data_IF_733317439557
#
_entry.id   IF_733317439557
#
_cell.length_a   1.000
_cell.length_b   1.000
_cell.length_c   1.000
_cell.angle_alpha   90.00
_cell.angle_beta   90.00
_cell.angle_gamma   90.00
#
_symmetry.space_group_name_H-M   'P 1'
#
loop_
_entity.id
_entity.type
_entity.pdbx_description
1 polymer ?
#
# COMPACT_ATOMS: atom_id res chain seq x y z
N UNK A 1 -57.61 -27.86 35.68
CA UNK A 1 -57.27 -26.91 34.46
C UNK A 1 -56.00 -26.65 34.96
N UNK A 2 -55.12 -26.86 34.27
CA UNK A 2 -53.88 -26.87 34.14
C UNK A 2 -53.60 -26.06 33.01
N UNK A 3 -52.59 -24.89 33.47
CA UNK A 3 -52.50 -23.80 32.81
C UNK A 3 -50.48 -24.14 32.19
N UNK A 4 -50.36 -23.90 31.15
CA UNK A 4 -48.95 -24.18 30.44
C UNK A 4 -48.70 -22.97 31.00
N UNK A 5 -46.87 -23.27 31.00
CA UNK A 5 -45.83 -21.81 31.19
C UNK A 5 -45.76 -21.78 30.19
N UNK A 6 -45.15 -20.46 30.62
CA UNK A 6 -44.61 -19.51 28.71
C UNK A 6 -43.17 -19.95 29.19
N UNK A 7 -42.18 -20.52 28.00
CA UNK A 7 -40.92 -20.87 27.67
C UNK A 7 -40.60 -19.92 27.32
N UNK A 8 -39.44 -18.75 28.59
CA UNK A 8 -38.75 -17.75 27.55
C UNK A 8 -37.75 -18.17 27.45
N UNK A 9 -37.86 -17.80 25.13
CA UNK A 9 -36.75 -18.32 24.76
C UNK A 9 -35.51 -17.10 24.90
N UNK A 10 -34.38 -16.84 25.76
CA UNK A 10 -33.44 -16.63 25.97
C UNK A 10 -32.63 -15.96 24.28
N UNK A 11 -32.66 -15.26 23.94
CA UNK A 11 -32.07 -14.55 22.74
C UNK A 11 -30.16 -14.89 22.88
N UNK A 12 -29.88 -15.88 22.61
CA UNK A 12 -28.18 -15.33 23.05
C UNK A 12 -27.73 -14.44 21.89
N UNK A 13 -27.50 -13.08 22.41
CA UNK A 13 -27.00 -12.17 21.67
C UNK A 13 -25.35 -12.27 21.70
N UNK A 14 -24.73 -13.09 20.08
CA UNK A 14 -23.57 -13.13 20.05
C UNK A 14 -22.60 -11.82 20.42
N UNK A 15 -21.58 -11.98 21.15
CA UNK A 15 -21.13 -10.81 21.51
C UNK A 15 -20.28 -10.21 20.20
N UNK A 16 -20.69 -8.93 19.23
CA UNK A 16 -19.87 -8.56 18.37
C UNK A 16 -18.68 -8.51 18.30
N UNK A 17 -18.29 -9.16 17.54
CA UNK A 17 -16.73 -8.94 17.09
C UNK A 17 -16.32 -7.84 16.73
N UNK A 18 -15.63 -7.15 18.03
CA UNK A 18 -14.86 -6.01 17.98
C UNK A 18 -13.58 -6.25 16.56
N UNK A 19 -13.66 -4.51 16.17
CA UNK A 19 -13.13 -4.47 15.18
C UNK A 19 -11.87 -4.74 15.56
N UNK A 20 -11.17 -5.65 15.33
CA UNK A 20 -9.74 -5.94 16.04
C UNK A 20 -8.79 -5.60 14.75
N UNK A 21 -7.93 -4.44 14.98
CA UNK A 21 -7.13 -3.25 13.81
C UNK A 21 -6.75 -4.52 13.00
N UNK A 22 -5.82 -4.09 12.29
CA UNK A 22 -5.37 -4.72 11.41
C UNK A 22 -3.91 -5.81 11.41
N UNK A 23 -4.13 -6.88 11.11
CA UNK A 23 -3.04 -8.22 12.04
C UNK A 23 -1.64 -7.40 11.76
N UNK A 24 -0.93 -7.97 13.28
CA UNK A 24 0.23 -7.55 13.07
C UNK A 24 1.46 -8.36 12.48
N UNK A 25 2.41 -8.23 12.21
CA UNK A 25 3.54 -9.26 11.55
C UNK A 25 4.76 -8.29 12.08
N UNK A 26 5.52 -9.61 12.59
CA UNK A 26 6.96 -9.09 13.07
C UNK A 26 7.95 -9.66 11.96
N UNK A 27 8.84 -8.07 11.94
CA UNK A 27 9.92 -8.16 10.75
C UNK A 27 10.76 -9.13 11.20
N UNK A 28 11.36 -9.90 10.32
CA UNK A 28 12.43 -10.99 10.49
C UNK A 28 13.74 -10.43 10.90
N UNK A 29 13.61 -9.01 10.69
CA UNK A 29 15.60 -8.69 10.38
C UNK A 29 15.42 -7.45 11.79
N UNK A 30 14.49 -6.67 12.18
CA UNK A 30 14.61 -5.80 13.24
C UNK A 30 14.02 -6.40 14.30
N UNK A 31 13.35 -7.49 14.29
CA UNK A 31 12.27 -8.05 15.40
C UNK A 31 10.71 -7.33 15.54
N UNK A 32 10.87 -6.26 15.24
CA UNK A 32 9.19 -5.40 15.32
C UNK A 32 8.13 -5.95 14.69
N UNK A 33 7.27 -5.67 15.77
CA UNK A 33 5.92 -5.80 15.04
C UNK A 33 5.63 -4.87 14.37
N UNK A 34 4.50 -4.67 13.39
CA UNK A 34 3.97 -3.54 12.69
C UNK A 34 2.63 -4.52 11.99
N UNK A 35 2.25 -3.47 11.74
CA UNK A 35 0.55 -3.58 10.79
C UNK A 35 0.76 -4.30 9.22
N UNK A 36 0.61 -5.39 8.90
CA UNK A 36 1.09 -6.30 7.86
C UNK A 36 0.69 -5.26 6.69
N UNK A 37 0.38 -4.58 6.14
CA UNK A 37 -0.07 -3.52 5.12
C UNK A 37 1.08 -2.91 5.16
N UNK A 38 2.28 -2.29 6.23
CA UNK A 38 3.19 -1.50 6.12
C UNK A 38 4.71 -2.38 5.69
N UNK A 39 4.49 -3.84 5.94
CA UNK A 39 5.45 -4.56 5.52
C UNK A 39 5.51 -5.16 4.03
N UNK A 40 6.51 -5.56 3.74
CA UNK A 40 6.47 -6.86 2.30
C UNK A 40 6.38 -7.96 2.94
N UNK A 41 5.72 -8.89 2.08
CA UNK A 41 5.80 -10.24 2.62
C UNK A 41 6.34 -11.19 1.32
N UNK A 42 7.34 -12.02 1.67
CA UNK A 42 8.18 -12.82 1.03
C UNK A 42 7.22 -14.61 1.42
N UNK A 43 7.31 -15.16 0.48
CA UNK A 43 7.20 -16.92 0.31
C UNK A 43 8.19 -17.55 0.00
N UNK A 44 8.33 -19.08 0.53
CA UNK A 44 9.42 -19.71 -0.27
C UNK A 44 8.52 -20.53 -0.95
N UNK A 45 9.19 -20.76 -2.65
CA UNK A 45 7.91 -21.68 -3.79
C UNK A 45 8.60 -22.69 -3.33
N UNK A 46 7.86 -24.05 -4.00
CA UNK A 46 8.23 -25.34 -4.28
C UNK A 46 9.81 -25.60 -4.76
N UNK A 47 10.37 -24.41 -5.23
CA UNK A 47 11.67 -24.65 -5.75
C UNK A 47 12.54 -24.03 -4.68
N UNK A 48 11.99 -23.54 -3.60
CA UNK A 48 12.88 -23.52 -3.17
C UNK A 48 13.50 -21.78 -3.06
N UNK A 49 12.97 -21.09 -3.79
CA UNK A 49 13.47 -19.80 -4.23
C UNK A 49 12.33 -18.71 -3.37
N UNK A 50 13.38 -17.75 -2.91
CA UNK A 50 12.27 -16.91 -2.43
C UNK A 50 11.68 -15.85 -3.43
N UNK A 51 10.31 -15.39 -2.99
CA UNK A 51 9.49 -14.89 -3.98
C UNK A 51 8.64 -13.97 -3.26
N UNK A 52 9.12 -12.46 -3.49
CA UNK A 52 7.83 -11.54 -2.82
C UNK A 52 6.59 -11.65 -3.42
N UNK A 53 5.48 -11.61 -2.41
CA UNK A 53 4.21 -11.81 -2.46
C UNK A 53 3.70 -10.58 -1.90
N UNK A 54 3.43 -9.11 -2.40
CA UNK A 54 3.08 -8.10 -2.24
C UNK A 54 1.99 -7.77 -2.46
N UNK A 55 0.86 -9.16 -2.80
CA UNK A 55 -0.50 -9.04 -2.82
C UNK A 55 -1.45 -9.92 -1.78
N UNK A 56 -0.42 -10.92 -0.96
CA UNK A 56 -0.41 -12.06 0.30
C UNK A 56 -1.37 -13.01 -0.41
N UNK A 57 -1.13 -13.37 -1.68
CA UNK A 57 -2.42 -14.25 -2.16
C UNK A 57 -1.39 -15.54 -2.44
N UNK A 58 -0.16 -15.60 -2.29
CA UNK A 58 0.69 -16.96 -2.61
C UNK A 58 0.04 -17.46 -1.49
N UNK A 59 0.75 -19.19 -1.65
CA UNK A 59 0.37 -20.22 -0.29
C UNK A 59 1.70 -20.48 0.14
N UNK A 60 1.52 -20.68 0.97
CA UNK A 60 2.92 -20.77 2.36
C UNK A 60 3.14 -19.83 3.59
N UNK A 61 3.57 -20.27 4.28
CA UNK A 61 4.55 -19.47 5.54
C UNK A 61 5.15 -17.95 5.17
N UNK A 62 4.47 -16.90 5.35
CA UNK A 62 4.53 -15.37 5.23
C UNK A 62 5.99 -15.19 5.89
N UNK A 63 7.12 -14.36 5.14
CA UNK A 63 8.13 -14.26 5.86
C UNK A 63 7.79 -12.23 5.38
N UNK A 64 8.17 -11.89 6.92
CA UNK A 64 7.90 -10.60 6.51
C UNK A 64 8.82 -9.40 6.65
N UNK A 65 9.14 -8.26 6.22
CA UNK A 65 10.33 -7.50 6.00
C UNK A 65 9.86 -6.42 6.40
N UNK A 66 10.66 -5.33 6.92
CA UNK A 66 10.67 -3.30 6.53
C UNK A 66 10.65 -3.39 5.33
N UNK A 67 10.19 -2.06 4.72
CA UNK A 67 10.05 -1.91 3.60
C UNK A 67 11.13 -0.78 3.18
N UNK A 68 12.65 -1.50 3.84
CA UNK A 68 14.07 -0.30 3.21
C UNK A 68 14.69 -0.78 2.68
N UNK A 69 15.34 -0.29 1.92
CA UNK A 69 16.84 -0.85 1.30
C UNK A 69 17.78 -1.81 2.25
N UNK A 70 18.36 -1.24 3.23
CA UNK A 70 19.21 -1.24 4.59
C UNK A 70 18.87 -2.57 4.69
N UNK A 71 17.50 -2.91 5.23
CA UNK A 71 16.85 -3.98 5.89
C UNK A 71 17.00 -5.34 5.11
N UNK A 72 16.56 -5.09 3.65
CA UNK A 72 16.27 -6.30 2.73
C UNK A 72 18.00 -6.48 2.66
N UNK A 73 18.57 -5.83 1.67
CA UNK A 73 20.25 -6.00 2.02
C UNK A 73 20.48 -6.68 3.10
N UNK A 74 20.44 -6.59 4.44
CA UNK A 74 21.10 -6.79 5.08
C UNK A 74 20.03 -8.29 6.19
N UNK A 75 18.89 -8.72 5.32
CA UNK A 75 18.51 -10.13 5.60
C UNK A 75 19.11 -10.96 4.51
N UNK A 76 19.23 -10.44 3.22
CA UNK A 76 20.10 -11.26 2.28
C UNK A 76 21.56 -11.73 2.58
N UNK A 77 22.20 -10.75 3.54
CA UNK A 77 23.77 -10.79 3.82
C UNK A 77 23.94 -11.84 4.85
N UNK A 78 22.39 -11.54 6.12
CA UNK A 78 22.94 -12.40 7.34
C UNK A 78 22.17 -13.79 7.44
N UNK A 79 21.42 -13.98 5.81
CA UNK A 79 20.50 -15.78 5.52
C UNK A 79 18.99 -15.78 6.81
N UNK A 80 18.70 -14.37 6.76
CA UNK A 80 17.83 -14.27 7.93
C UNK A 80 16.85 -14.93 6.99
N UNK A 81 16.41 -15.35 6.05
CA UNK A 81 15.52 -15.97 5.41
C UNK A 81 15.39 -17.26 5.66
N UNK A 82 16.37 -18.30 5.48
CA UNK A 82 16.70 -19.26 5.81
C UNK A 82 16.58 -19.60 7.19
N UNK A 83 16.79 -19.15 7.82
CA UNK A 83 16.72 -18.85 9.35
C UNK A 83 15.24 -18.79 9.54
N UNK A 84 14.25 -17.72 9.24
CA UNK A 84 12.89 -17.79 9.55
C UNK A 84 12.12 -18.74 9.10
N UNK A 85 12.35 -19.27 7.49
CA UNK A 85 12.15 -20.68 7.34
C UNK A 85 11.88 -22.00 7.66
N UNK A 86 12.97 -21.92 8.25
CA UNK A 86 13.66 -23.07 9.20
C UNK A 86 14.44 -24.08 8.11
N UNK A 87 14.77 -23.81 7.25
CA UNK A 87 15.47 -24.48 5.65
C UNK A 87 15.70 -23.72 4.84
N UNK A 88 17.01 -24.29 3.85
CA UNK A 88 17.52 -23.72 3.18
C UNK A 88 16.69 -22.76 1.88
N UNK A 89 17.09 -21.53 1.48
CA UNK A 89 16.27 -20.94 0.65
C UNK A 89 16.89 -20.46 -0.14
N UNK A 90 16.75 -20.28 -1.76
CA UNK A 90 17.67 -19.63 -2.54
C UNK A 90 16.85 -17.95 -2.55
N UNK A 91 17.97 -17.35 -2.32
CA UNK A 91 17.43 -15.84 -2.59
C UNK A 91 17.75 -15.32 -3.81
N UNK A 92 17.12 -14.84 -4.76
CA UNK A 92 17.69 -14.05 -6.24
C UNK A 92 18.22 -12.56 -5.87
N UNK A 93 19.41 -12.82 -6.86
CA UNK A 93 20.32 -11.63 -6.64
C UNK A 93 19.95 -10.54 -6.65
N UNK A 94 18.45 -10.36 -7.91
CA UNK A 94 17.85 -9.31 -8.28
C UNK A 94 16.14 -8.85 -7.52
N UNK A 95 16.69 -9.43 -6.08
CA UNK A 95 15.38 -9.67 -5.04
C UNK A 95 14.73 -8.10 -4.58
N UNK A 96 15.77 -6.95 -4.77
CA UNK A 96 15.26 -5.46 -4.24
C UNK A 96 14.70 -5.01 -5.64
N UNK A 97 15.17 -5.16 -7.14
CA UNK A 97 14.68 -4.69 -8.41
C UNK A 97 13.28 -5.51 -8.39
N UNK A 98 13.33 -6.79 -8.08
CA UNK A 98 11.73 -7.36 -8.49
C UNK A 98 10.63 -6.68 -7.16
N UNK A 99 10.98 -6.38 -6.10
CA UNK A 99 10.28 -5.87 -4.86
C UNK A 99 10.20 -4.25 -5.48
N UNK A 100 11.13 -3.83 -5.84
CA UNK A 100 10.60 -2.06 -6.49
C UNK A 100 9.68 -2.21 -7.87
N UNK A 101 10.02 -2.90 -8.58
CA UNK A 101 9.28 -3.44 -10.22
C UNK A 101 7.84 -4.17 -9.79
N UNK A 102 7.77 -5.09 -8.96
CA UNK A 102 6.49 -5.47 -8.24
C UNK A 102 5.43 -4.33 -7.78
N UNK A 103 6.23 -3.56 -6.72
CA UNK A 103 5.34 -2.13 -6.15
C UNK A 103 4.97 -1.40 -6.97
N UNK A 104 5.85 -0.91 -8.42
CA UNK A 104 5.39 0.01 -9.05
C UNK A 104 4.43 -0.39 -9.93
N UNK A 105 4.45 -1.50 -10.65
CA UNK A 105 3.06 -2.35 -11.34
C UNK A 105 2.23 -2.21 -10.78
N UNK A 106 2.21 -2.72 -9.11
CA UNK A 106 0.67 -2.93 -8.55
C UNK A 106 -0.04 -1.71 -8.42
N UNK A 107 1.04 -0.28 -8.20
CA UNK A 107 0.62 1.07 -7.89
C UNK A 107 -0.11 1.47 -9.24
N UNK A 108 0.34 1.27 -10.56
CA UNK A 108 -0.18 1.82 -11.97
C UNK A 108 -1.20 0.75 -11.99
N UNK A 109 -1.57 -0.58 -11.74
CA UNK A 109 -2.46 -0.97 -12.16
C UNK A 109 -3.52 -0.75 -11.16
N UNK A 110 -3.47 -0.68 -10.04
CA UNK A 110 -4.57 0.05 -8.81
C UNK A 110 -4.91 1.59 -9.49
N UNK A 111 -4.21 2.58 -9.87
CA UNK A 111 -4.21 3.47 -10.67
C UNK A 111 -5.17 3.53 -11.49
N UNK A 112 -5.60 2.87 -12.37
CA UNK A 112 -6.20 2.37 -13.82
C UNK A 112 -7.37 1.37 -13.35
N UNK A 113 -7.52 0.82 -12.58
CA UNK A 113 -8.59 0.18 -11.58
C UNK A 113 -9.67 1.70 -11.35
N UNK A 114 -8.55 2.48 -10.18
CA UNK A 114 -9.38 3.88 -9.83
C UNK A 114 -9.87 4.49 -10.87
N UNK A 115 -9.25 4.55 -11.59
CA UNK A 115 -9.72 5.15 -13.19
C UNK A 115 -11.16 5.08 -13.78
N UNK A 116 -10.90 3.42 -14.05
CA UNK A 116 -12.51 2.94 -13.91
C UNK A 116 -13.80 3.07 -13.46
N UNK A 117 -13.14 2.88 -12.24
CA UNK A 117 -14.16 2.37 -11.51
C UNK A 117 -14.44 4.19 -11.17
N UNK A 118 -14.49 5.13 -11.87
CA UNK A 118 -14.21 6.63 -11.59
C UNK A 118 -14.02 7.22 -10.15
N UNK A 119 -13.05 6.58 -9.91
CA UNK A 119 -12.39 6.65 -8.26
C UNK A 119 -11.01 7.95 -8.20
N UNK A 120 -11.04 7.98 -9.34
CA UNK A 120 -9.47 8.93 -10.15
C UNK A 120 -9.96 9.88 -10.89
N UNK A 121 -9.73 11.08 -10.94
CA UNK A 121 -9.25 11.93 -11.47
C UNK A 121 -7.83 12.66 -12.45
N UNK A 122 -7.81 12.98 -13.12
CA UNK A 122 -6.35 13.55 -13.66
C UNK A 122 -6.28 15.23 -14.35
N UNK A 123 -5.30 15.31 -14.37
CA UNK A 123 -5.32 17.01 -14.84
C UNK A 123 -5.57 18.07 -13.81
N UNK A 124 -4.76 19.25 -13.88
CA UNK A 124 -4.42 20.15 -12.66
C UNK A 124 -6.06 20.60 -12.41
N UNK A 125 -6.95 21.06 -13.32
CA UNK A 125 -8.25 21.79 -13.15
C UNK A 125 -9.15 20.90 -12.24
N UNK A 126 -9.43 19.57 -12.78
CA UNK A 126 -10.10 18.24 -12.35
C UNK A 126 -9.89 18.01 -10.65
N UNK A 127 -8.11 18.06 -10.60
CA UNK A 127 -7.80 17.62 -9.19
C UNK A 127 -7.84 18.81 -8.11
N UNK A 128 -7.65 20.22 -8.81
CA UNK A 128 -8.14 21.59 -8.03
C UNK A 128 -9.48 21.24 -7.78
N UNK A 129 -10.52 21.26 -8.33
CA UNK A 129 -12.36 21.18 -8.36
C UNK A 129 -12.15 20.04 -6.99
N UNK A 130 -11.69 18.62 -7.23
CA UNK A 130 -11.94 17.36 -6.17
C UNK A 130 -11.24 17.99 -4.82
N UNK A 131 -10.22 18.36 -5.02
CA UNK A 131 -9.42 19.28 -3.66
C UNK A 131 -10.35 20.35 -3.12
N UNK A 132 -11.31 21.24 -3.80
CA UNK A 132 -11.82 22.06 -3.35
C UNK A 132 -12.98 21.86 -2.82
N UNK A 133 -13.91 20.65 -3.08
CA UNK A 133 -15.08 19.75 -2.78
C UNK A 133 -14.73 19.11 -2.11
N UNK A 134 -13.76 18.74 -1.25
CA UNK A 134 -13.67 17.88 -0.32
C UNK A 134 -13.64 16.13 -0.93
N UNK A 135 -13.43 16.03 -2.10
CA UNK A 135 -13.62 14.59 -2.62
C UNK A 135 -12.05 13.63 -2.49
N UNK A 136 -11.24 14.49 -2.70
CA UNK A 136 -9.92 13.48 -2.75
C UNK A 136 -9.30 13.47 -1.07
N UNK A 137 -8.86 11.90 -0.98
CA UNK A 137 -8.07 11.41 -0.16
C UNK A 137 -6.70 10.97 -0.62
N UNK A 138 -6.41 11.25 -1.89
CA UNK A 138 -4.62 10.87 -1.96
C UNK A 138 -4.48 11.80 -3.02
N UNK A 139 -3.37 12.72 -3.16
CA UNK A 139 -2.95 13.59 -4.35
C UNK A 139 -1.36 12.79 -4.79
N UNK A 140 -1.75 12.38 -5.76
CA UNK A 140 -0.44 12.07 -6.90
C UNK A 140 0.17 12.85 -7.58
N UNK A 141 1.31 13.16 -7.57
CA UNK A 141 1.97 14.34 -8.79
C UNK A 141 3.41 13.32 -8.90
N UNK A 142 3.28 13.66 -10.80
CA UNK A 142 4.40 13.29 -11.37
C UNK A 142 5.91 14.22 -10.87
N UNK A 143 7.03 13.35 -10.77
CA UNK A 143 8.00 13.22 -10.41
C UNK A 143 9.03 14.71 -11.08
N UNK A 144 8.95 14.60 -12.82
CA UNK A 144 8.93 15.61 -13.55
C UNK A 144 7.86 17.00 -13.76
N UNK A 145 7.29 17.07 -13.03
CA UNK A 145 6.00 18.31 -12.83
C UNK A 145 6.91 19.43 -12.31
N UNK A 146 6.28 20.59 -13.11
CA UNK A 146 6.81 21.86 -12.87
C UNK A 146 6.70 22.08 -11.60
N UNK A 147 7.39 22.91 -10.64
CA UNK A 147 7.78 23.13 -9.30
C UNK A 147 6.04 24.10 -8.97
N UNK A 148 5.57 24.97 -10.23
CA UNK A 148 4.50 25.87 -10.00
C UNK A 148 3.23 25.24 -9.55
N UNK A 149 2.98 24.68 -10.31
CA UNK A 149 1.76 23.87 -10.57
C UNK A 149 1.43 23.09 -9.22
N UNK A 150 2.69 22.39 -9.07
CA UNK A 150 2.59 21.24 -8.32
C UNK A 150 2.61 21.56 -6.91
N UNK A 151 3.10 22.52 -6.26
CA UNK A 151 2.90 23.57 -4.82
C UNK A 151 1.70 23.99 -4.63
N UNK A 152 1.01 24.47 -5.69
CA UNK A 152 -0.32 25.19 -5.25
C UNK A 152 -1.62 23.75 -5.14
N UNK A 153 -1.52 22.87 -5.72
CA UNK A 153 -2.17 21.83 -5.21
C UNK A 153 -1.46 21.05 -4.15
N UNK A 154 -0.39 20.64 -3.96
CA UNK A 154 -0.16 20.22 -2.46
C UNK A 154 -0.57 21.53 -1.18
N UNK A 155 -0.21 22.67 -1.61
CA UNK A 155 -0.85 23.78 -0.24
C UNK A 155 -1.90 23.34 0.06
N UNK A 156 -3.07 23.22 -1.13
CA UNK A 156 -4.16 22.99 -0.80
C UNK A 156 -4.50 21.86 -0.48
N UNK A 157 -3.73 20.79 -1.12
CA UNK A 157 -4.24 18.91 -0.14
C UNK A 157 -3.93 19.38 1.39
N UNK A 158 -2.66 19.85 1.76
CA UNK A 158 -2.47 19.56 3.28
C UNK A 158 -2.86 20.91 4.01
N UNK A 159 -3.95 22.16 4.09
CA UNK A 159 -4.58 22.06 4.10
C UNK A 159 -6.18 21.63 4.45
N UNK A 160 -6.48 20.43 3.67
CA UNK A 160 -7.40 19.93 3.70
C UNK A 160 -7.02 18.47 4.03
N UNK A 161 -5.79 18.08 4.80
CA UNK A 161 -5.25 16.70 5.44
C UNK A 161 -5.50 15.58 4.31
N UNK A 162 -5.03 15.92 2.95
CA UNK A 162 -5.57 15.24 1.67
C UNK A 162 -3.57 15.00 1.71
N UNK A 163 -3.50 13.71 2.00
CA UNK A 163 -2.03 12.98 1.46
C UNK A 163 -1.85 13.01 0.21
N UNK A 164 -0.44 14.10 -0.05
CA UNK A 164 0.35 14.29 -0.94
C UNK A 164 1.93 13.24 -1.17
N UNK A 165 1.93 12.50 -2.76
CA UNK A 165 2.97 11.90 -3.03
C UNK A 165 3.56 11.98 -4.30
N UNK A 166 4.77 12.34 -4.67
CA UNK A 166 5.60 12.64 -5.75
C UNK A 166 5.93 11.44 -5.87
N UNK A 167 5.29 10.73 -7.20
CA UNK A 167 5.42 9.23 -7.72
C UNK A 167 5.58 9.30 -9.30
N UNK A 168 6.38 8.40 -9.80
CA UNK A 168 6.62 7.98 -11.49
C UNK A 168 6.70 9.20 -12.47
N UNK A 169 7.03 9.52 -13.50
CA UNK A 169 7.11 10.87 -14.46
C UNK A 169 5.36 10.71 -14.94
N UNK A 170 5.21 11.41 -16.01
CA UNK A 170 3.99 12.23 -16.14
C UNK A 170 3.56 11.08 -17.29
N UNK A 171 4.58 10.68 -17.93
CA UNK A 171 4.39 9.85 -19.05
C UNK A 171 3.83 8.07 -18.37
N UNK A 172 4.25 7.97 -17.53
CA UNK A 172 4.16 6.36 -16.90
C UNK A 172 2.64 6.69 -16.44
N UNK A 173 2.52 7.71 -15.58
CA UNK A 173 1.35 8.06 -14.71
C UNK A 173 -0.03 8.32 -15.86
N UNK A 174 0.33 8.54 -17.27
CA UNK A 174 -0.80 9.03 -17.93
C UNK A 174 -1.01 7.60 -19.06
N UNK A 175 -0.14 6.71 -18.86
CA UNK A 175 -0.33 5.44 -19.73
C UNK A 175 -1.20 4.57 -18.65
N UNK A 176 -0.81 4.29 -17.35
CA UNK A 176 -2.17 4.25 -16.49
C UNK A 176 -3.43 4.42 -16.14
N UNK A 177 -3.67 5.68 -16.89
CA UNK A 177 -4.88 6.06 -16.57
C UNK A 177 -5.31 6.61 -18.23
N UNK A 178 -4.77 5.61 -19.48
CA UNK A 178 -5.32 6.02 -20.56
C UNK A 178 -5.02 7.37 -21.21
N UNK A 179 -4.06 7.68 -20.92
CA UNK A 179 -3.78 9.36 -21.63
C UNK A 179 -2.15 9.41 -21.77
N UNK A 180 -1.78 10.29 -22.72
CA UNK A 180 -0.75 10.55 -23.01
C UNK A 180 0.69 10.65 -21.77
N UNK A 181 -0.08 11.92 -21.67
CA UNK A 181 0.44 11.90 -19.83
C UNK A 181 -0.23 13.14 -18.90
N UNK A 182 -0.07 12.75 -17.53
CA UNK A 182 -0.85 13.19 -16.40
C UNK A 182 -0.24 13.69 -15.52
N UNK A 183 0.23 14.49 -15.29
CA UNK A 183 1.07 15.63 -13.98
C UNK A 183 0.31 15.13 -12.68
N UNK A 184 -0.90 15.06 -12.75
CA UNK A 184 -1.50 15.10 -11.14
C UNK A 184 -2.68 14.15 -11.77
N UNK A 185 -3.23 13.81 -10.09
CA UNK A 185 -3.98 12.52 -10.33
C UNK A 185 -4.42 12.74 -8.53
N UNK A 186 -5.68 12.48 -8.35
CA UNK A 186 -6.34 12.68 -7.38
C UNK A 186 -7.32 11.40 -7.28
N UNK A 187 -7.28 11.12 -6.09
CA UNK A 187 -8.12 9.99 -5.84
C UNK A 187 -9.24 9.92 -4.79
N UNK A 188 -10.23 9.82 -4.93
CA UNK A 188 -11.32 9.78 -3.63
C UNK A 188 -11.21 8.79 -2.45
N UNK A 189 -11.61 8.74 -1.44
CA UNK A 189 -11.45 8.32 -0.58
C UNK A 189 -12.26 6.72 -0.39
N UNK A 190 -11.43 6.13 0.48
CA UNK A 190 -11.85 4.30 -0.34
C UNK A 190 -10.59 3.41 -0.42
N UNK A 191 -11.06 2.04 -0.42
CA UNK A 191 -10.16 0.90 -0.60
C UNK A 191 -8.91 0.85 -1.31
N UNK A 192 -9.03 1.45 -2.99
CA UNK A 192 -8.11 1.54 -3.72
C UNK A 192 -7.27 2.97 -3.18
N UNK A 193 -7.72 3.52 -2.96
CA UNK A 193 -6.64 5.01 -2.46
C UNK A 193 -5.48 4.74 -1.24
N UNK A 194 -6.39 3.95 -0.03
CA UNK A 194 -5.87 3.49 0.70
C UNK A 194 -4.91 2.37 0.66
N UNK A 195 -4.58 1.45 -0.48
CA UNK A 195 -3.63 0.80 -1.05
C UNK A 195 -2.85 1.25 -1.70
N UNK A 196 -2.94 2.00 -2.65
CA UNK A 196 -2.20 2.56 -3.39
C UNK A 196 -1.29 3.52 -2.80
N UNK A 197 -1.77 4.18 -1.45
CA UNK A 197 -0.96 5.30 -0.35
C UNK A 197 0.44 3.81 0.03
N UNK A 198 -0.28 3.15 0.71
CA UNK A 198 0.03 1.74 1.37
C UNK A 198 1.15 1.39 0.18
N UNK A 199 1.25 1.26 -0.86
CA UNK A 199 1.82 0.62 -1.96
C UNK A 199 2.94 1.91 -2.37
N UNK A 200 2.88 3.05 -2.42
CA UNK A 200 3.64 4.21 -2.61
C UNK A 200 4.57 4.47 -1.46
N UNK A 201 4.50 4.32 -0.14
CA UNK A 201 5.00 4.53 0.72
C UNK A 201 5.85 3.15 0.80
N UNK A 202 5.83 2.20 0.54
CA UNK A 202 6.49 0.99 0.65
C UNK A 202 7.51 0.94 -0.35
N UNK A 203 6.99 1.84 -1.67
CA UNK A 203 7.77 1.65 -2.91
C UNK A 203 9.38 2.95 -2.46
N UNK A 204 8.68 4.39 -1.68
CA UNK A 204 9.32 5.08 -1.38
C UNK A 204 10.24 4.61 -0.53
N UNK A 205 10.01 3.83 0.50
CA UNK A 205 10.95 3.20 1.62
C UNK A 205 11.89 2.22 0.55
N UNK A 206 11.49 1.45 -0.34
CA UNK A 206 12.97 0.55 -0.60
C UNK A 206 13.11 1.43 -1.10
N UNK A 207 13.06 2.52 -2.40
CA UNK A 207 13.75 3.08 -3.04
C UNK A 207 14.82 4.36 -2.31
N UNK A 208 15.01 4.10 -0.92
CA UNK A 208 15.74 5.36 -0.12
C UNK A 208 15.11 6.51 -0.08
N UNK A 209 13.92 6.57 -0.65
CA UNK A 209 13.09 8.02 -0.82
C UNK A 209 12.81 8.18 0.70
N UNK A 210 13.24 9.81 1.23
CA UNK A 210 12.06 10.33 3.09
C UNK A 210 10.43 10.12 2.39
N UNK A 211 10.14 9.52 3.67
CA UNK A 211 8.71 9.47 4.01
C UNK A 211 8.13 10.57 3.39
N UNK A 212 7.04 9.96 2.91
CA UNK A 212 5.85 10.61 1.99
C UNK A 212 5.26 10.92 3.00
N UNK A 213 5.20 12.27 3.61
CA UNK A 213 4.28 13.02 4.37
C UNK A 213 2.95 12.23 4.41
N UNK A 214 3.03 11.47 5.05
CA UNK A 214 1.84 10.91 5.93
C UNK A 214 1.68 11.56 6.96
N UNK A 215 2.19 12.51 7.68
CA UNK A 215 1.36 12.72 9.35
C UNK A 215 -0.21 12.71 9.02
N UNK A 216 -0.38 11.84 9.87
CA UNK A 216 -1.52 12.03 11.01
C UNK A 216 -1.20 12.09 12.10
N UNK A 217 -1.37 13.65 12.28
CA UNK A 217 -1.93 13.70 14.14
C UNK A 217 -3.43 13.12 14.08
#
# INVERSE_FOLDING_TARGET
MTSPAAETVASRRQPSRLRQGPPLRRCIATGDSQPQHVLLRFVVGPDGTLVPDLSGRLPGRGLWLSPRRDIIARACRRNLFARAAKGPVRVPEDLLERVEGQLRRRCLEQLGLAKRAGQAVCGHDKVAAWLAADTAALLIQAEDAADGGRRKLRDRARRQNVAAVEAFDAETLGRALGREACVHVALAPGRLATAIAADLARLAAVCGRPDVDVERE
#
